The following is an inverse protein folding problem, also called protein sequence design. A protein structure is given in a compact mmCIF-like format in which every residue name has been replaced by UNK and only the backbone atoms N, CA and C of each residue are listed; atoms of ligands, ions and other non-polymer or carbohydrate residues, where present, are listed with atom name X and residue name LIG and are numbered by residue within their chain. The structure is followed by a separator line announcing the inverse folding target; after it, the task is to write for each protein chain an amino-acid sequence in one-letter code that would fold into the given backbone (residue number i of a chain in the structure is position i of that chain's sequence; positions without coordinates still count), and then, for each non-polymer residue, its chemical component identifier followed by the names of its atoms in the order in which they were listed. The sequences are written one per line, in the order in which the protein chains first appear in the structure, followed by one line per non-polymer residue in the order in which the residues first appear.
data_IF_059742548009
#
_entry.id   IF_059742548009
#
_cell.length_a   1.000
_cell.length_b   1.000
_cell.length_c   1.000
_cell.angle_alpha   90.00
_cell.angle_beta   90.00
_cell.angle_gamma   90.00
#
_symmetry.space_group_name_H-M   'P 1'
#
loop_
_entity.id
_entity.type
_entity.pdbx_description
1 polymer ?
#
# COMPACT_ATOMS: atom_id res chain seq x y z
N UNK A 1 -3.04 -3.08 20.52
CA UNK A 1 -1.64 -3.84 20.26
C UNK A 1 -1.42 -3.65 18.60
N UNK A 2 -0.29 -3.42 18.10
CA UNK A 2 0.54 -3.63 16.76
C UNK A 2 0.52 -4.77 15.99
N UNK A 3 0.20 -5.17 15.01
CA UNK A 3 -0.03 -5.85 14.11
C UNK A 3 1.49 -6.34 13.21
N UNK A 4 1.78 -7.45 13.37
CA UNK A 4 3.34 -7.42 12.34
C UNK A 4 2.71 -8.88 11.08
N UNK A 5 3.19 -8.31 10.28
CA UNK A 5 2.83 -9.23 9.67
C UNK A 5 3.97 -9.42 8.49
N UNK A 6 3.97 -11.25 8.78
CA UNK A 6 5.43 -12.20 8.12
C UNK A 6 4.86 -12.79 6.54
N UNK A 7 5.12 -12.37 5.46
CA UNK A 7 4.79 -12.80 4.06
C UNK A 7 5.96 -12.95 3.35
N UNK A 8 5.78 -13.91 2.43
CA UNK A 8 6.45 -14.06 0.94
C UNK A 8 6.89 -12.83 0.23
N UNK A 9 7.43 -12.65 -0.78
CA UNK A 9 7.51 -11.70 -1.71
C UNK A 9 6.89 -12.43 -2.95
N UNK A 10 6.18 -11.68 -3.70
CA UNK A 10 5.49 -12.09 -4.96
C UNK A 10 4.11 -11.96 -4.20
N UNK A 11 3.66 -12.70 -3.08
CA UNK A 11 2.32 -12.94 -2.45
C UNK A 11 1.30 -11.86 -2.69
N UNK A 12 1.55 -10.55 -2.65
CA UNK A 12 0.58 -9.50 -2.48
C UNK A 12 0.86 -8.65 -1.03
N UNK A 13 1.57 -8.71 -0.69
CA UNK A 13 1.15 -8.04 1.07
C UNK A 13 1.08 -6.42 0.55
N UNK A 14 0.74 -5.95 -0.34
CA UNK A 14 0.50 -4.57 -1.00
C UNK A 14 -0.63 -4.77 -0.98
N UNK A 15 -2.00 -5.94 -1.24
CA UNK A 15 -2.69 -5.43 -1.11
C UNK A 15 -3.65 -5.58 0.58
N UNK A 16 -2.91 -5.44 1.36
CA UNK A 16 -3.62 -5.97 2.74
C UNK A 16 -3.83 -4.26 2.96
N UNK A 17 -3.02 -3.57 2.79
CA UNK A 17 -3.10 -1.84 3.41
C UNK A 17 -3.90 -1.16 2.19
N UNK A 18 -3.56 -1.36 0.57
CA UNK A 18 -4.34 -1.01 -0.24
C UNK A 18 -5.82 -1.14 0.19
N UNK A 19 -6.21 -2.04 0.29
CA UNK A 19 -7.67 -2.81 0.23
C UNK A 19 -8.53 -1.95 1.56
N UNK A 20 -7.48 -2.04 2.68
CA UNK A 20 -7.86 -1.28 3.67
C UNK A 20 -7.64 0.57 3.72
N UNK A 21 -6.98 0.82 3.09
CA UNK A 21 -6.92 2.30 2.53
C UNK A 21 -8.48 2.91 1.46
N UNK A 22 -9.08 1.39 0.85
CA UNK A 22 -10.16 1.48 -0.11
C UNK A 22 -11.30 1.48 0.96
N UNK A 23 -11.49 0.99 1.66
CA UNK A 23 -12.64 0.58 2.76
C UNK A 23 -12.90 1.41 3.86
N UNK A 24 -11.63 2.20 4.14
CA UNK A 24 -11.56 3.30 4.94
C UNK A 24 -12.29 4.71 4.43
N UNK A 25 -12.77 6.08 5.21
CA UNK A 25 -12.99 6.98 4.81
C UNK A 25 -11.78 8.15 5.13
N UNK A 26 -11.15 7.18 5.69
CA UNK A 26 -9.79 8.25 6.35
C UNK A 26 -8.63 7.92 5.77
N UNK A 27 -7.48 8.80 5.72
CA UNK A 27 -5.79 8.31 5.26
C UNK A 27 -5.03 7.88 5.74
N UNK A 28 -4.83 6.57 4.62
CA UNK A 28 -3.98 5.48 5.28
C UNK A 28 -2.41 6.06 5.11
N UNK A 29 -1.65 6.29 6.36
CA UNK A 29 0.05 6.42 5.86
C UNK A 29 0.35 5.24 5.74
N UNK A 30 1.29 5.29 4.43
CA UNK A 30 2.14 4.22 4.24
C UNK A 30 3.61 4.44 3.96
N UNK A 31 4.68 4.44 5.05
CA UNK A 31 6.18 4.54 4.77
C UNK A 31 6.77 3.29 4.64
N UNK A 32 7.96 3.81 3.30
CA UNK A 32 9.03 3.18 2.59
C UNK A 32 9.62 3.56 2.20
N UNK A 33 10.66 3.18 2.93
CA UNK A 33 12.07 3.65 2.62
C UNK A 33 12.92 3.30 1.21
N UNK A 34 12.28 2.69 0.36
CA UNK A 34 12.83 2.61 -0.54
C UNK A 34 12.36 3.20 -1.86
N UNK A 35 12.63 4.32 -2.51
CA UNK A 35 12.38 5.18 -3.44
C UNK A 35 11.43 4.15 -4.58
N UNK A 36 12.43 3.47 -5.18
CA UNK A 36 12.01 2.63 -6.22
C UNK A 36 10.30 1.75 -6.07
N UNK A 37 10.71 1.32 -4.55
CA UNK A 37 9.69 0.74 -4.20
C UNK A 37 8.42 1.24 -4.13
N UNK A 38 8.57 2.85 -3.60
CA UNK A 38 7.53 3.70 -3.68
C UNK A 38 6.55 3.76 -4.98
N UNK A 39 7.44 4.47 -6.51
CA UNK A 39 7.22 4.39 -7.31
C UNK A 39 6.30 2.81 -8.18
N UNK A 40 6.59 2.13 -7.70
CA UNK A 40 5.95 0.92 -7.68
C UNK A 40 4.68 0.50 -7.32
N UNK A 41 4.45 0.88 -5.89
CA UNK A 41 2.96 0.88 -5.61
C UNK A 41 2.05 2.13 -6.03
N UNK A 42 2.91 3.27 -6.25
CA UNK A 42 1.91 4.71 -6.65
C UNK A 42 1.72 4.06 -8.49
N UNK A 43 2.07 3.44 -9.19
CA UNK A 43 1.83 3.08 -10.16
C UNK A 43 0.89 1.50 -10.34
N UNK A 44 0.86 1.03 -9.41
CA UNK A 44 -0.21 0.17 -8.56
C UNK A 44 -1.64 0.88 -8.18
N UNK A 45 -1.37 1.98 -7.41
CA UNK A 45 -2.70 2.65 -7.30
C UNK A 45 -3.31 3.13 -8.23
N UNK A 46 -2.11 3.61 -9.18
CA UNK A 46 -2.83 4.22 -10.29
C UNK A 46 -3.75 3.33 -11.29
N UNK A 47 -3.18 2.32 -11.63
CA UNK A 47 -3.92 0.92 -12.18
C UNK A 47 -4.97 0.97 -11.91
N UNK A 48 -5.23 0.71 -10.74
CA UNK A 48 -6.41 0.43 -9.56
C UNK A 48 -7.34 1.74 -8.96
N UNK A 49 -6.49 2.88 -9.60
CA UNK A 49 -7.66 4.40 -9.88
C UNK A 49 -7.65 4.50 -8.38
N UNK A 50 -6.75 4.38 -7.47
CA UNK A 50 -6.75 4.80 -6.11
C UNK A 50 -6.46 6.27 -6.47
N UNK A 51 -6.57 6.86 -5.62
CA UNK A 51 -6.52 8.33 -5.38
C UNK A 51 -4.93 8.91 -4.20
N UNK A 52 -3.79 8.96 -4.94
CA UNK A 52 -2.70 8.58 -3.96
C UNK A 52 -2.12 9.88 -4.03
N UNK A 53 -1.93 10.01 -3.14
CA UNK A 53 -1.36 11.96 -2.22
C UNK A 53 0.10 11.94 -1.69
N UNK A 54 0.69 12.73 -2.36
CA UNK A 54 2.47 12.19 -2.48
C UNK A 54 3.23 12.90 -1.33
#
# INVERSE_FOLDING_TARGET
SPIVAIIGTGIGKSLIFILLALTSTSVTVVIIPILALKNNLKDCCIKARFNYIK
#
